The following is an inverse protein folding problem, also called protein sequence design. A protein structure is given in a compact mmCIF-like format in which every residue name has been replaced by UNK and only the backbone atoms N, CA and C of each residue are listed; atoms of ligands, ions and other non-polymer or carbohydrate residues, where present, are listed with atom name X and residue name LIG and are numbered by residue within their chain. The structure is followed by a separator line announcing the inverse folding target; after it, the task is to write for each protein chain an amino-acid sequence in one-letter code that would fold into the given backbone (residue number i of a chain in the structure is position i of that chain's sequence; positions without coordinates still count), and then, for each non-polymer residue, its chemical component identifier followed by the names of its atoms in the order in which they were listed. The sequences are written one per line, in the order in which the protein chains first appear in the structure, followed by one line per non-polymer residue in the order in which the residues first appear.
data_IF_648185776488
#
_entry.id   IF_648185776488
#
_cell.length_a   1.000
_cell.length_b   1.000
_cell.length_c   1.000
_cell.angle_alpha   90.00
_cell.angle_beta   90.00
_cell.angle_gamma   90.00
#
_symmetry.space_group_name_H-M   'P 1'
#
loop_
_entity.id
_entity.type
_entity.pdbx_description
1 polymer ?
#
# COMPACT_ATOMS: atom_id res chain seq x y z
N UNK A 1 -12.13 9.61 -8.09
CA UNK A 1 -11.18 9.41 -7.43
C UNK A 1 -9.72 8.68 -8.33
N UNK A 2 -8.52 9.10 -7.94
CA UNK A 2 -7.16 8.40 -8.48
C UNK A 2 -6.46 7.34 -7.49
N UNK A 3 -7.06 6.06 -7.78
CA UNK A 3 -6.07 5.20 -6.59
C UNK A 3 -4.77 4.67 -7.46
N UNK A 4 -3.49 4.72 -6.80
CA UNK A 4 -2.15 4.41 -7.21
C UNK A 4 -1.76 2.59 -6.37
N UNK A 5 -1.70 1.76 -6.74
CA UNK A 5 -1.34 0.85 -6.24
C UNK A 5 0.31 0.75 -6.94
N UNK A 6 1.26 0.63 -5.66
CA UNK A 6 2.61 0.49 -5.89
C UNK A 6 3.31 -0.64 -5.28
N UNK A 7 4.06 -1.62 -5.58
CA UNK A 7 3.47 -2.91 -5.84
C UNK A 7 5.68 -3.30 -5.82
N UNK A 8 6.09 -3.30 -4.59
CA UNK A 8 7.93 -3.72 -4.39
C UNK A 8 8.16 -4.80 -5.02
N UNK A 9 7.42 -5.49 -6.11
CA UNK A 9 7.80 -6.81 -6.93
C UNK A 9 7.36 -6.46 -8.49
N UNK A 10 8.66 -7.10 -9.63
CA UNK A 10 8.24 -7.13 -10.94
C UNK A 10 6.89 -7.16 -10.90
N UNK A 11 6.45 -6.85 -12.53
CA UNK A 11 5.18 -7.02 -13.04
C UNK A 11 4.93 -8.52 -13.57
N UNK A 12 5.45 -9.69 -12.74
CA UNK A 12 5.09 -11.27 -13.21
C UNK A 12 3.55 -11.74 -13.36
N UNK A 13 3.75 -12.68 -13.16
CA UNK A 13 2.26 -13.59 -12.78
C UNK A 13 1.81 -13.30 -11.48
N UNK A 14 3.04 -13.65 -10.32
CA UNK A 14 2.48 -13.18 -9.05
C UNK A 14 1.82 -12.31 -8.59
N UNK A 15 2.04 -10.93 -9.16
CA UNK A 15 1.10 -9.96 -8.91
C UNK A 15 -0.13 -10.29 -9.00
N UNK A 16 -1.00 -11.57 -9.01
CA UNK A 16 -2.41 -11.30 -9.08
C UNK A 16 -2.96 -10.51 -8.37
N UNK A 17 -2.94 -10.44 -6.98
CA UNK A 17 -3.80 -9.32 -6.15
C UNK A 17 -3.69 -7.80 -6.06
N UNK A 18 -2.66 -7.21 -7.07
CA UNK A 18 -3.12 -6.18 -7.46
C UNK A 18 -3.83 -6.11 -8.53
N UNK A 19 -3.58 -6.83 -9.62
CA UNK A 19 -4.34 -6.89 -10.67
C UNK A 19 -5.23 -7.20 -10.65
N UNK A 20 -6.03 -7.72 -9.71
CA UNK A 20 -7.47 -7.88 -8.85
C UNK A 20 -7.83 -7.46 -8.45
N UNK A 21 -7.43 -6.48 -7.62
CA UNK A 21 -7.82 -5.36 -6.71
C UNK A 21 -7.97 -4.05 -8.11
N UNK A 22 -6.76 -3.98 -9.00
CA UNK A 22 -7.21 -3.01 -9.80
C UNK A 22 -8.11 -3.16 -10.64
N UNK A 23 -8.19 -4.56 -11.39
CA UNK A 23 -9.87 -5.00 -12.13
C UNK A 23 -10.84 -4.44 -11.58
N UNK A 24 -11.11 -5.10 -10.67
CA UNK A 24 -11.99 -4.45 -9.50
C UNK A 24 -12.63 -3.26 -9.61
N UNK A 25 -11.41 -2.21 -9.26
CA UNK A 25 -11.92 -0.81 -9.04
C UNK A 25 -12.34 -0.47 -10.08
N UNK A 26 -11.50 -0.32 -11.09
CA UNK A 26 -11.79 -0.02 -12.82
C UNK A 26 -13.20 -0.57 -13.19
N UNK A 27 -13.71 -1.38 -13.01
CA UNK A 27 -15.32 -2.08 -13.70
C UNK A 27 -16.09 -1.20 -12.72
N UNK A 28 -15.87 -1.04 -11.40
CA UNK A 28 -16.51 -0.35 -10.82
C UNK A 28 -16.41 1.49 -11.25
N UNK A 29 -15.83 2.03 -12.09
CA UNK A 29 -15.47 3.52 -12.48
C UNK A 29 -14.07 4.36 -11.95
N UNK A 30 -13.77 3.84 -11.24
CA UNK A 30 -12.16 4.37 -10.53
C UNK A 30 -11.29 4.19 -11.42
N UNK A 31 -11.15 5.48 -11.32
CA UNK A 31 -9.40 5.40 -12.33
C UNK A 31 -8.16 5.16 -11.02
N UNK A 32 -7.91 3.73 -12.00
CA UNK A 32 -6.52 3.16 -11.22
C UNK A 32 -5.39 2.96 -12.12
N UNK A 33 -4.09 3.35 -11.37
CA UNK A 33 -3.01 3.27 -11.88
C UNK A 33 -1.81 1.92 -11.05
N UNK A 34 -1.59 1.19 -11.46
CA UNK A 34 -0.13 0.37 -11.16
C UNK A 34 0.98 0.57 -11.36
N UNK A 35 1.94 0.75 -10.34
CA UNK A 35 3.53 0.80 -10.57
C UNK A 35 3.93 -0.59 -10.45
N UNK A 36 4.55 -1.30 -10.93
CA UNK A 36 5.21 -2.39 -10.57
C UNK A 36 7.46 -1.89 -10.32
N UNK A 37 7.61 -2.41 -9.35
CA UNK A 37 8.86 -1.48 -9.19
C UNK A 37 9.49 -3.20 -9.72
N UNK A 38 11.19 -2.98 -9.92
CA UNK A 38 12.22 -3.58 -10.21
C UNK A 38 12.90 -4.57 -9.12
N UNK A 39 12.81 -6.30 -9.34
CA UNK A 39 12.96 -7.20 -7.94
C UNK A 39 14.74 -7.10 -8.14
N UNK A 40 15.36 -6.32 -8.58
CA UNK A 40 16.64 -6.16 -8.53
C UNK A 40 17.07 -5.31 -7.60
N UNK A 41 17.55 -5.95 -6.39
CA UNK A 41 17.97 -4.40 -5.20
C UNK A 41 19.05 -4.72 -4.63
N UNK A 42 19.68 -4.31 -4.23
CA UNK A 42 20.86 -4.53 -3.28
C UNK A 42 20.79 -4.38 -1.91
N UNK A 43 20.83 -5.18 -1.61
CA UNK A 43 20.66 -6.00 -0.11
C UNK A 43 22.00 -5.17 0.77
N UNK A 44 21.89 -4.62 2.04
CA UNK A 44 23.00 -4.05 2.53
C UNK A 44 23.00 -4.58 3.96
N UNK A 45 24.22 -5.01 4.37
CA UNK A 45 24.44 -6.07 5.42
C UNK A 45 24.03 -5.38 6.94
N UNK A 46 23.58 -5.71 7.41
CA UNK A 46 23.20 -5.00 8.83
C UNK A 46 23.45 -5.88 10.01
N UNK A 47 23.34 -5.17 11.15
CA UNK A 47 23.88 -6.08 12.60
C UNK A 47 23.05 -7.60 12.71
N UNK A 48 21.50 -7.37 11.62
CA UNK A 48 20.15 -8.75 12.29
C UNK A 48 20.26 -9.23 10.83
N UNK A 49 21.31 -9.14 9.96
CA UNK A 49 20.89 -9.48 8.94
C UNK A 49 21.28 -8.85 7.27
N UNK A 50 20.18 -8.81 6.50
CA UNK A 50 20.26 -8.08 4.98
C UNK A 50 19.20 -7.42 5.22
N UNK A 51 19.05 -5.87 4.62
CA UNK A 51 18.14 -5.12 4.77
C UNK A 51 18.15 -4.60 3.08
N UNK A 52 16.98 -4.44 2.34
CA UNK A 52 16.97 -4.56 1.20
C UNK A 52 16.28 -3.12 0.62
N UNK A 53 16.81 -2.36 -0.01
CA UNK A 53 16.24 -0.85 -0.27
C UNK A 53 16.65 -0.36 -1.77
N UNK A 54 15.36 0.15 -2.40
CA UNK A 54 15.79 0.73 -3.64
C UNK A 54 16.28 2.16 -3.95
N UNK A 55 17.19 1.65 -5.00
CA UNK A 55 18.00 3.32 -5.09
C UNK A 55 17.49 4.57 -5.11
N UNK A 56 17.86 5.78 -5.32
CA UNK A 56 16.77 6.93 -4.71
C UNK A 56 16.47 6.99 -6.28
N UNK A 57 17.20 6.98 -7.09
CA UNK A 57 16.01 7.47 -8.81
C UNK A 57 14.96 6.26 -8.74
N UNK A 58 14.74 5.08 -8.22
CA UNK A 58 13.82 4.64 -8.40
C UNK A 58 12.98 5.01 -7.22
N UNK A 59 12.89 5.63 -6.04
CA UNK A 59 12.20 6.16 -5.39
C UNK A 59 11.93 7.33 -5.83
N UNK A 60 12.34 8.32 -6.55
CA UNK A 60 12.00 9.89 -7.34
C UNK A 60 10.68 9.63 -8.09
N UNK A 61 11.45 8.48 -9.04
CA UNK A 61 10.53 7.94 -10.20
C UNK A 61 8.99 7.65 -9.92
N UNK A 62 9.32 7.06 -8.83
CA UNK A 62 8.22 6.51 -8.26
C UNK A 62 7.34 7.34 -7.54
N UNK A 63 7.41 8.54 -6.38
CA UNK A 63 7.15 9.31 -6.26
C UNK A 63 6.32 10.21 -6.85
N UNK A 64 7.34 10.42 -8.22
CA UNK A 64 6.44 11.13 -9.38
C UNK A 64 5.08 10.36 -9.44
N UNK A 65 5.54 9.56 -10.40
CA UNK A 65 4.11 8.62 -10.46
C UNK A 65 2.93 8.41 -9.64
N UNK A 66 3.29 8.61 -8.54
CA UNK A 66 2.23 8.97 -7.80
C UNK A 66 1.60 10.30 -7.16
N UNK A 67 2.33 10.88 -7.68
CA UNK A 67 1.50 12.92 -7.65
C UNK A 67 0.00 12.63 -8.30
N UNK A 68 -0.60 13.52 -7.59
CA UNK A 68 -2.26 13.57 -7.70
C UNK A 68 -3.38 12.26 -7.36
N UNK A 69 -2.54 11.23 -6.77
CA UNK A 69 -3.13 10.19 -6.13
C UNK A 69 -4.11 11.03 -5.08
N UNK A 70 -5.37 10.15 -4.88
CA UNK A 70 -6.19 10.42 -4.02
C UNK A 70 -5.84 9.25 -2.92
N UNK A 71 -5.29 8.03 -3.33
CA UNK A 71 -5.06 7.17 -2.32
C UNK A 71 -3.85 6.33 -3.00
N UNK A 72 -2.99 5.78 -2.37
CA UNK A 72 -1.95 5.01 -2.38
C UNK A 72 -2.10 3.67 -1.80
N UNK A 73 -1.99 2.08 -2.35
CA UNK A 73 -1.80 1.06 -1.63
C UNK A 73 -0.63 0.56 -2.82
N UNK A 74 0.10 0.07 -1.49
CA UNK A 74 0.74 -0.56 -0.90
C UNK A 74 0.44 -1.98 -0.97
N UNK A 75 0.81 -3.16 -1.90
CA UNK A 75 0.63 -4.65 -1.79
C UNK A 75 1.61 -5.27 -1.81
N UNK A 76 1.84 -6.46 -0.88
CA UNK A 76 3.20 -6.82 -0.47
C UNK A 76 3.28 -8.40 0.44
N UNK A 77 4.30 -9.28 0.15
CA UNK A 77 4.34 -10.04 1.16
C UNK A 77 5.78 -10.00 2.22
N UNK A 78 5.77 -10.57 3.05
CA UNK A 78 6.78 -10.43 3.98
C UNK A 78 8.02 -10.05 3.58
N UNK A 79 8.64 -10.92 2.86
CA UNK A 79 9.92 -10.86 2.08
C UNK A 79 10.49 -9.29 1.35
N UNK A 80 9.29 -8.12 1.02
CA UNK A 80 8.76 -6.59 0.82
C UNK A 80 9.07 -5.86 1.86
N UNK A 81 9.13 -6.23 2.57
CA UNK A 81 8.72 -5.09 4.08
C UNK A 81 9.61 -3.73 3.98
N UNK A 82 11.19 -4.29 4.35
CA UNK A 82 12.13 -3.35 4.33
C UNK A 82 11.73 -2.13 2.99
N UNK A 83 11.08 -2.80 1.88
CA UNK A 83 10.60 -1.69 0.34
C UNK A 83 9.71 -1.37 0.82
N UNK A 84 8.77 -1.81 1.34
CA UNK A 84 7.49 -1.08 1.65
C UNK A 84 7.78 -0.28 3.15
N UNK A 85 8.20 -0.07 3.36
CA UNK A 85 8.79 1.02 4.57
C UNK A 85 9.50 2.23 4.05
N UNK A 86 10.45 1.55 3.13
CA UNK A 86 11.35 2.83 2.66
C UNK A 86 10.62 3.67 1.77
N UNK A 87 9.28 3.09 0.65
CA UNK A 87 8.60 3.46 0.05
C UNK A 87 7.49 4.40 0.46
N UNK A 88 6.49 4.07 1.49
CA UNK A 88 6.01 4.64 2.60
C UNK A 88 6.50 5.84 3.29
N UNK A 89 7.56 5.84 4.12
CA UNK A 89 8.49 6.69 4.63
C UNK A 89 8.99 7.90 3.48
N UNK A 90 9.43 7.35 2.11
CA UNK A 90 9.92 8.51 0.62
C UNK A 90 8.73 8.95 0.41
N UNK A 91 7.59 8.49 0.08
CA UNK A 91 6.02 9.06 -0.53
C UNK A 91 5.55 10.30 0.75
N UNK A 92 5.45 9.24 2.00
CA UNK A 92 4.85 10.37 2.92
C UNK A 92 5.46 11.97 2.90
N UNK A 93 6.84 12.01 2.97
CA UNK A 93 7.87 13.23 3.06
C UNK A 93 7.19 14.46 2.06
N UNK A 94 6.25 13.91 0.12
CA UNK A 94 6.50 14.43 -0.58
C UNK A 94 4.86 14.50 -1.10
N UNK A 95 4.12 13.72 -0.43
CA UNK A 95 2.71 13.62 -1.48
C UNK A 95 1.59 13.39 0.21
N UNK A 96 1.20 14.48 -0.21
CA UNK A 96 -0.05 14.07 1.35
C UNK A 96 -0.93 13.62 1.14
N UNK A 97 -1.30 12.12 1.02
CA UNK A 97 -2.04 11.71 0.41
C UNK A 97 -2.19 10.13 1.24
N UNK A 98 -3.44 9.84 1.95
CA UNK A 98 -3.57 8.27 2.21
C UNK A 98 -2.69 7.41 1.80
N UNK A 99 -2.07 6.61 2.67
CA UNK A 99 -1.35 5.61 2.22
C UNK A 99 -1.81 4.02 3.08
N UNK A 100 -2.30 2.87 2.01
CA UNK A 100 -2.56 1.81 3.08
C UNK A 100 -1.56 0.48 2.25
N UNK A 101 -1.45 -0.18 2.98
CA UNK A 101 -0.85 -1.35 3.03
C UNK A 101 -1.61 -2.79 2.89
N UNK A 102 -1.63 -3.85 2.37
CA UNK A 102 -2.23 -5.05 2.21
C UNK A 102 -1.59 -6.13 1.30
N UNK A 103 -2.19 -6.93 1.19
CA UNK A 103 -1.40 -8.28 0.75
C UNK A 103 -1.24 -9.11 1.84
N UNK A 104 -0.23 -10.33 2.10
CA UNK A 104 -0.27 -11.12 2.89
C UNK A 104 0.61 -10.34 3.95
N UNK A 105 1.56 -9.80 4.07
CA UNK A 105 2.39 -9.18 5.31
C UNK A 105 1.60 -8.78 5.82
N UNK A 106 0.91 -8.05 5.39
CA UNK A 106 -0.18 -7.14 6.36
C UNK A 106 -1.62 -7.38 7.37
N UNK A 107 -1.67 -8.75 5.81
CA UNK A 107 -2.63 -9.74 6.83
C UNK A 107 -2.30 -10.30 8.29
N UNK A 108 -1.13 -10.63 7.89
CA UNK A 108 -0.24 -11.76 9.18
C UNK A 108 -0.02 -11.06 10.44
N UNK A 109 0.63 -9.58 9.99
CA UNK A 109 1.49 -8.92 11.14
C UNK A 109 0.47 -7.07 10.77
N UNK A 110 -0.59 -7.30 11.40
CA UNK A 110 -1.48 -5.74 11.22
C UNK A 110 -0.53 -4.65 12.23
N UNK A 111 -0.38 -5.17 13.17
CA UNK A 111 0.18 -4.59 14.49
C UNK A 111 1.52 -4.18 14.17
N UNK A 112 2.27 -5.02 13.49
CA UNK A 112 3.67 -4.37 12.50
C UNK A 112 3.58 -3.42 11.81
N UNK A 113 2.34 -3.84 10.88
CA UNK A 113 2.47 -2.88 9.91
C UNK A 113 1.71 -1.30 10.40
N UNK A 114 1.10 -1.57 10.75
CA UNK A 114 0.17 -0.32 11.92
C UNK A 114 1.50 0.49 12.33
N UNK A 115 2.68 0.14 12.59
CA UNK A 115 4.21 1.14 13.36
C UNK A 115 4.34 1.93 12.39
N UNK A 116 4.45 1.54 10.41
CA UNK A 116 5.03 2.32 9.65
C UNK A 116 3.77 2.79 9.19
N UNK A 117 2.43 2.56 9.02
CA UNK A 117 1.19 3.12 7.97
C UNK A 117 -0.27 2.84 8.98
N UNK A 118 -0.93 4.43 8.31
CA UNK A 118 -2.08 4.50 9.22
C UNK A 118 -3.56 3.95 8.73
N UNK A 119 -3.02 2.84 7.73
CA UNK A 119 -4.62 1.86 7.51
C UNK A 119 -3.83 0.47 6.68
N UNK A 120 -4.22 -0.73 7.21
CA UNK A 120 -4.12 -1.64 6.54
C UNK A 120 -5.05 -2.45 6.60
N UNK A 121 -4.93 -3.21 5.35
CA UNK A 121 -5.89 -4.03 4.87
C UNK A 121 -5.76 -5.67 5.47
N UNK A 122 -6.63 -6.45 6.24
CA UNK A 122 -6.28 -7.81 6.69
C UNK A 122 -7.00 -8.63 5.91
N UNK A 123 -6.81 -9.75 5.13
CA UNK A 123 -7.78 -10.46 4.51
C UNK A 123 -7.94 -10.32 2.95
N UNK A 124 -9.06 -10.70 2.59
CA UNK A 124 -9.59 -10.01 1.36
C UNK A 124 -10.16 -8.67 1.45
N UNK A 125 -9.34 -7.87 0.38
CA UNK A 125 -9.81 -6.33 0.08
C UNK A 125 -10.88 -5.95 -1.13
N UNK A 126 -11.28 -6.61 -2.17
CA UNK A 126 -11.55 -6.20 -3.16
C UNK A 126 -12.58 -5.23 -3.21
N UNK A 127 -13.82 -6.09 -2.06
CA UNK A 127 -15.17 -5.01 -1.39
C UNK A 127 -14.37 -4.10 -0.17
N UNK A 128 -14.09 -4.50 0.30
CA UNK A 128 -13.54 -3.34 1.16
C UNK A 128 -12.88 -2.00 0.65
N UNK A 129 -11.72 -2.61 -0.03
CA UNK A 129 -11.29 -1.16 -0.68
C UNK A 129 -11.79 -0.27 -1.39
N UNK A 130 -12.76 -1.21 -2.39
CA UNK A 130 -14.20 -0.06 -3.38
C UNK A 130 -14.49 0.71 -2.05
N UNK A 131 -15.55 -0.12 -0.87
CA UNK A 131 -16.23 0.65 -0.03
C UNK A 131 -14.87 2.11 0.42
N UNK A 132 -14.10 1.94 1.06
CA UNK A 132 -13.19 2.51 1.37
C UNK A 132 -12.94 3.21 0.32
N UNK A 133 -12.69 3.17 -0.68
CA UNK A 133 -12.58 4.34 -2.02
C UNK A 133 -13.78 5.34 -2.06
N UNK A 134 -15.09 4.51 -1.98
CA UNK A 134 -16.22 5.26 -2.13
C UNK A 134 -16.49 6.38 -0.53
N UNK A 135 -16.18 5.98 0.49
CA UNK A 135 -16.59 6.61 1.49
C UNK A 135 -15.22 7.60 1.50
N UNK A 136 -13.96 7.75 1.16
CA UNK A 136 -13.07 8.87 0.95
C UNK A 136 -13.76 9.98 -0.05
N UNK A 137 -14.33 9.11 -1.24
CA UNK A 137 -14.37 10.03 -2.51
C UNK A 137 -15.66 10.67 -2.26
N UNK A 138 -16.32 10.37 -1.26
CA UNK A 138 -17.76 11.33 -0.67
C UNK A 138 -17.52 12.02 0.75
N UNK A 139 -16.66 11.92 1.00
CA UNK A 139 -15.81 12.68 1.80
C UNK A 139 -16.57 12.10 3.70
N UNK A 140 -16.74 11.04 3.61
CA UNK A 140 -17.78 10.27 4.89
C UNK A 140 -16.56 9.94 5.75
N UNK A 141 -16.84 9.41 6.67
CA UNK A 141 -15.85 8.52 8.07
C UNK A 141 -15.80 6.83 7.37
N UNK A 142 -14.51 6.89 7.34
CA UNK A 142 -14.11 5.15 6.62
C UNK A 142 -13.03 4.66 7.86
N UNK A 143 -13.49 5.26 8.68
CA UNK A 143 -12.88 3.99 9.70
C UNK A 143 -13.45 2.95 10.70
N UNK A 144 -14.45 2.62 10.21
CA UNK A 144 -15.72 1.96 10.25
C UNK A 144 -15.29 0.45 8.78
N UNK A 145 -14.69 1.01 8.02
CA UNK A 145 -14.48 -0.28 6.73
C UNK A 145 -14.12 -1.46 7.42
N UNK A 146 -15.31 -2.26 6.74
CA UNK A 146 -14.61 -3.98 7.12
C UNK A 146 -13.60 -4.27 6.28
N UNK A 147 -12.84 -5.44 6.80
CA UNK A 147 -11.43 -5.53 6.79
C UNK A 147 -10.17 -4.64 7.14
N UNK A 148 -10.43 -3.55 7.37
CA UNK A 148 -9.90 -2.04 7.23
C UNK A 148 -9.44 -1.57 9.07
N UNK A 149 -7.76 -1.86 9.15
CA UNK A 149 -7.62 -1.53 10.90
C UNK A 149 -6.56 -0.41 10.49
N UNK A 150 -7.08 0.59 11.50
CA UNK A 150 -6.90 1.97 11.55
C UNK A 150 -6.22 2.64 12.67
N UNK A 151 -5.01 3.47 12.11
CA UNK A 151 -4.33 3.92 13.16
C UNK A 151 -5.23 5.37 13.58
N UNK A 152 -5.53 5.55 14.37
CA UNK A 152 -6.55 7.11 14.76
C UNK A 152 -6.08 7.79 16.10
N UNK A 153 -5.34 8.85 15.94
CA UNK A 153 -5.12 9.81 17.37
C UNK A 153 -4.37 8.58 18.42
N UNK A 154 -3.96 7.67 18.01
CA UNK A 154 -3.00 6.91 19.09
C UNK A 154 -3.72 5.46 19.32
N UNK A 155 -4.80 5.34 19.01
CA UNK A 155 -5.70 4.22 19.01
C UNK A 155 -5.97 3.45 18.02
N UNK A 156 -5.96 2.14 18.16
CA UNK A 156 -5.82 1.28 16.72
C UNK A 156 -7.38 1.10 16.77
N UNK A 157 -8.52 0.92 15.49
CA UNK A 157 -9.67 0.70 15.14
C UNK A 157 -8.91 -0.63 14.92
N UNK A 158 -9.74 -1.79 15.07
CA UNK A 158 -9.89 -3.05 14.49
C UNK A 158 -10.92 -3.47 13.77
N UNK A 159 -11.31 -3.42 12.69
CA UNK A 159 -13.07 -4.27 12.08
C UNK A 159 -12.87 -5.53 11.49
N UNK A 160 -13.57 -6.24 12.05
CA UNK A 160 -13.93 -7.45 11.07
C UNK A 160 -13.60 -7.57 9.69
#
# INVERSE_FOLDING_TARGET
MKVTFVTPTPPDVAAFGVRTLSAYLKRSGKNVRNIFLPGGVKGHKHHKGYVYRYERHIIEETIELCKGSDLIGISFMTNYFDRAMQLTEEIKKKINCPIVWGGIHPTVAPEESLKHVDMVCVGEWEEALLELVQKIEDGKDYSDTMNFWFKKNGRVIKNP
#
